data_IF_690958168705
#
_entry.id   IF_690958168705
#
_cell.length_a   1.000
_cell.length_b   1.000
_cell.length_c   1.000
_cell.angle_alpha   90.00
_cell.angle_beta   90.00
_cell.angle_gamma   90.00
#
_symmetry.space_group_name_H-M   'P 1'
#
loop_
_entity.id
_entity.type
_entity.pdbx_description
1 polymer ?
#
# COMPACT_ATOMS: atom_id res chain seq x y z
N UNK A 1 -17.63 -24.43 -17.95
CA UNK A 1 -17.44 -24.05 -19.39
C UNK A 1 -18.04 -23.46 -20.05
N UNK A 2 -19.14 -22.95 -19.00
CA UNK A 2 -20.45 -21.64 -19.94
C UNK A 2 -20.49 -20.25 -18.97
N UNK A 3 -19.31 -20.19 -17.81
CA UNK A 3 -19.58 -19.23 -17.57
C UNK A 3 -18.79 -17.92 -17.62
N UNK A 4 -17.94 -17.92 -18.36
CA UNK A 4 -16.98 -17.06 -19.31
C UNK A 4 -17.32 -16.15 -20.81
N UNK A 5 -18.30 -16.39 -21.51
CA UNK A 5 -18.74 -16.50 -22.64
C UNK A 5 -19.49 -15.20 -23.04
N UNK A 6 -20.41 -14.87 -21.76
CA UNK A 6 -21.46 -13.98 -21.66
C UNK A 6 -20.51 -12.28 -21.43
N UNK A 7 -19.92 -12.05 -21.14
CA UNK A 7 -19.46 -11.33 -20.75
C UNK A 7 -18.87 -10.08 -21.97
N UNK A 8 -18.48 -11.04 -22.93
CA UNK A 8 -18.20 -9.88 -24.32
C UNK A 8 -19.02 -9.10 -24.84
N UNK A 9 -20.13 -8.86 -24.21
CA UNK A 9 -21.48 -8.22 -25.52
C UNK A 9 -22.11 -7.16 -24.56
N UNK A 10 -21.47 -6.77 -23.38
CA UNK A 10 -21.42 -5.77 -22.76
C UNK A 10 -20.61 -4.10 -22.47
N UNK A 11 -19.50 -4.66 -23.42
CA UNK A 11 -18.64 -3.36 -23.41
C UNK A 11 -18.30 -2.60 -25.00
N UNK A 12 -19.37 -2.16 -25.19
CA UNK A 12 -19.12 -0.90 -26.25
C UNK A 12 -18.19 -0.22 -25.72
N UNK A 13 -17.20 0.02 -26.24
CA UNK A 13 -15.80 0.96 -25.47
C UNK A 13 -16.08 2.28 -26.12
N UNK A 14 -16.84 2.49 -27.05
CA UNK A 14 -16.74 3.71 -28.03
C UNK A 14 -17.11 5.00 -27.20
N UNK A 15 -17.92 4.81 -26.73
CA UNK A 15 -18.49 6.29 -25.85
C UNK A 15 -17.38 7.02 -25.00
N UNK A 16 -16.80 8.35 -25.57
CA UNK A 16 -16.03 9.12 -24.95
C UNK A 16 -16.83 9.65 -23.43
N UNK A 17 -16.05 9.22 -22.68
CA UNK A 17 -15.59 9.99 -21.00
C UNK A 17 -15.23 11.34 -20.92
N UNK A 18 -16.91 12.26 -20.55
CA UNK A 18 -16.56 13.20 -19.91
C UNK A 18 -16.26 13.06 -18.72
N UNK A 19 -15.55 13.79 -17.87
CA UNK A 19 -15.15 13.68 -16.42
C UNK A 19 -16.45 13.55 -15.67
N UNK A 20 -16.99 12.97 -15.52
CA UNK A 20 -17.97 12.97 -14.36
C UNK A 20 -17.50 13.46 -13.12
N UNK A 21 -18.26 14.21 -11.74
CA UNK A 21 -17.89 14.87 -11.09
C UNK A 21 -17.45 13.15 -9.92
N UNK A 22 -17.67 12.28 -10.13
CA UNK A 22 -17.72 11.03 -9.65
C UNK A 22 -16.49 10.40 -9.72
N UNK A 23 -15.95 10.41 -11.13
CA UNK A 23 -14.39 9.92 -11.65
C UNK A 23 -12.94 11.18 -11.23
N UNK A 24 -13.91 12.06 -10.61
CA UNK A 24 -12.81 13.12 -10.16
C UNK A 24 -12.71 12.58 -8.92
N UNK A 25 -13.70 12.24 -7.61
CA UNK A 25 -13.64 11.62 -6.83
C UNK A 25 -12.40 10.42 -6.63
N UNK A 26 -12.26 9.43 -7.69
CA UNK A 26 -11.90 8.63 -8.13
C UNK A 26 -10.20 8.40 -8.16
N UNK A 27 -9.91 9.86 -9.24
CA UNK A 27 -8.78 10.40 -9.59
C UNK A 27 -8.19 10.79 -7.68
N UNK A 28 -8.89 11.73 -7.46
CA UNK A 28 -8.41 12.52 -6.19
C UNK A 28 -8.19 10.90 -4.54
N UNK A 29 -9.02 9.88 -4.94
CA UNK A 29 -8.51 8.49 -3.67
C UNK A 29 -7.07 8.48 -4.30
N UNK A 30 -7.28 7.72 -5.85
CA UNK A 30 -5.74 7.39 -6.99
C UNK A 30 -5.11 8.49 -6.03
N UNK A 31 -4.88 9.67 -6.11
CA UNK A 31 -3.90 10.74 -6.17
C UNK A 31 -3.35 10.67 -4.58
N UNK A 32 -4.23 10.40 -3.80
CA UNK A 32 -3.94 10.16 -2.12
C UNK A 32 -3.26 8.82 -2.11
N UNK A 33 -3.78 7.67 -2.64
CA UNK A 33 -2.91 6.55 -2.37
C UNK A 33 -1.61 6.47 -3.23
N UNK A 34 -1.77 6.80 -4.31
CA UNK A 34 -0.64 7.22 -5.35
C UNK A 34 0.70 8.64 -4.85
N UNK A 35 0.42 8.92 -4.44
CA UNK A 35 1.39 10.13 -3.54
C UNK A 35 2.14 9.26 -2.23
N UNK A 36 1.51 8.18 -1.21
CA UNK A 36 1.83 7.36 -0.27
C UNK A 36 2.31 6.39 -0.84
N UNK A 37 2.66 5.74 -1.73
CA UNK A 37 3.34 5.13 -2.74
C UNK A 37 4.29 5.66 -2.92
N UNK A 38 4.69 6.88 -3.33
CA UNK A 38 5.58 7.16 -3.34
C UNK A 38 6.56 7.69 -2.46
N UNK A 39 5.46 8.56 -1.47
CA UNK A 39 6.47 8.62 0.31
C UNK A 39 6.68 7.44 0.48
N UNK A 40 6.03 6.53 0.85
CA UNK A 40 6.69 5.23 1.42
C UNK A 40 8.29 4.53 0.46
N UNK A 41 8.10 5.05 -0.77
CA UNK A 41 9.56 4.61 -1.50
C UNK A 41 10.47 5.44 -1.16
N UNK A 42 10.05 6.86 -1.10
CA UNK A 42 11.13 7.72 -0.51
C UNK A 42 11.80 8.05 0.76
N UNK A 43 10.82 7.71 1.85
CA UNK A 43 10.88 7.07 3.27
C UNK A 43 12.08 6.43 3.23
N UNK A 44 11.35 4.93 2.75
CA UNK A 44 11.98 3.70 3.35
C UNK A 44 13.94 4.09 2.10
N UNK A 45 13.94 4.72 1.37
CA UNK A 45 15.12 4.85 0.19
C UNK A 45 16.20 5.89 1.57
N UNK A 46 15.32 7.02 2.09
CA UNK A 46 16.41 7.65 2.83
C UNK A 46 16.71 6.94 4.03
N UNK A 47 15.79 6.17 5.12
CA UNK A 47 16.06 5.18 5.91
C UNK A 47 17.46 4.52 5.34
N UNK A 48 17.32 3.70 4.50
CA UNK A 48 18.17 2.78 4.10
C UNK A 48 19.67 3.76 4.18
N UNK A 49 19.54 4.57 3.07
CA UNK A 49 20.83 5.08 3.05
C UNK A 49 21.53 5.65 4.28
N UNK A 50 20.32 6.62 4.98
CA UNK A 50 21.18 7.06 6.26
C UNK A 50 21.79 5.96 7.33
N UNK A 51 21.05 4.35 6.93
CA UNK A 51 21.34 3.55 8.02
C UNK A 51 22.66 3.05 7.47
N UNK A 52 22.65 3.35 6.14
CA UNK A 52 24.57 2.83 5.60
C UNK A 52 25.39 3.79 5.60
N UNK A 53 25.22 5.30 5.54
CA UNK A 53 26.32 6.51 6.13
C UNK A 53 26.45 6.21 7.27
N UNK A 54 25.78 5.29 8.29
CA UNK A 54 25.57 5.74 9.48
C UNK A 54 26.55 4.09 9.78
N UNK A 55 26.48 2.95 9.42
CA UNK A 55 27.70 1.88 9.45
C UNK A 55 28.87 2.14 8.44
N UNK A 56 28.57 3.47 7.51
CA UNK A 56 29.79 3.22 7.10
C UNK A 56 30.72 4.22 8.07
N UNK A 57 30.31 5.86 8.17
CA UNK A 57 31.00 6.17 9.33
C UNK A 57 31.27 5.28 10.59
N UNK A 58 30.59 4.86 11.27
CA UNK A 58 31.07 3.96 12.25
C UNK A 58 31.88 3.05 12.18
N UNK A 59 31.77 1.99 11.32
CA UNK A 59 33.00 1.56 10.40
C UNK A 59 34.37 2.31 10.14
N UNK A 60 34.49 2.79 9.57
CA UNK A 60 35.39 4.22 9.51
C UNK A 60 36.42 4.53 10.65
N UNK A 61 35.36 4.87 11.36
CA UNK A 61 35.74 5.24 12.98
C UNK A 61 36.52 4.05 13.89
N UNK A 62 36.03 2.83 13.70
CA UNK A 62 36.34 1.56 14.03
C UNK A 62 37.53 0.94 13.36
N UNK A 63 37.59 1.52 12.13
CA UNK A 63 39.25 0.89 11.32
C UNK A 63 40.12 2.07 11.77
N UNK A 64 39.74 3.23 11.85
CA UNK A 64 40.66 4.45 12.31
C UNK A 64 41.10 4.28 13.94
N UNK A 65 40.38 3.55 15.01
CA UNK A 65 40.56 3.43 15.86
C UNK A 65 41.59 2.21 16.15
N UNK A 66 41.98 1.39 15.18
CA UNK A 66 42.42 0.26 15.14
C UNK A 66 44.22 0.62 15.35
N UNK A 67 44.64 1.73 14.63
CA UNK A 67 45.60 2.70 14.57
C UNK A 67 45.99 3.46 15.93
N UNK A 68 46.01 3.76 16.53
CA UNK A 68 46.11 3.77 17.77
C UNK A 68 45.70 2.88 19.47
N UNK A 69 46.90 2.22 19.67
CA UNK A 69 47.20 1.30 20.75
C UNK A 69 47.96 2.17 21.82
N UNK A 70 47.16 3.04 23.05
CA UNK A 70 47.79 3.59 24.20
C UNK A 70 46.95 4.31 25.15
N UNK A 71 46.77 3.84 26.35
CA UNK A 71 46.38 4.75 27.11
C UNK A 71 44.94 4.76 27.62
N UNK A 72 44.76 3.09 28.24
CA UNK A 72 44.11 3.00 29.54
C UNK A 72 43.19 4.06 29.96
N UNK A 73 42.12 3.46 30.58
CA UNK A 73 41.23 3.92 31.27
C UNK A 73 39.48 4.68 30.89
N UNK A 74 39.09 4.06 30.75
CA UNK A 74 36.94 3.93 31.43
C UNK A 74 36.58 2.48 31.21
N UNK A 75 36.55 1.90 32.37
CA UNK A 75 35.34 0.70 32.91
C UNK A 75 33.70 1.18 32.99
N UNK A 76 33.15 0.02 32.52
CA UNK A 76 31.48 -0.49 32.38
C UNK A 76 30.44 0.84 32.09
N UNK A 77 29.61 0.03 31.10
CA UNK A 77 28.05 -0.41 31.36
C UNK A 77 27.65 -0.50 29.89
N UNK A 78 27.90 -1.72 29.65
CA UNK A 78 27.37 -2.45 28.57
C UNK A 78 27.29 -4.18 28.86
N UNK A 79 26.24 -3.99 29.71
CA UNK A 79 26.03 -5.69 30.12
C UNK A 79 24.33 -5.68 30.71
N UNK A 80 23.36 -4.91 29.52
CA UNK A 80 22.12 -4.67 30.55
C UNK A 80 21.21 -4.16 28.82
N UNK A 81 21.26 -4.05 27.60
CA UNK A 81 20.26 -3.92 26.98
C UNK A 81 20.10 -4.99 25.74
N UNK A 82 19.97 -6.57 26.12
CA UNK A 82 19.57 -8.10 25.44
C UNK A 82 19.01 -8.28 26.22
N UNK A 83 17.97 -7.65 27.06
CA UNK A 83 16.73 -8.03 26.82
C UNK A 83 15.85 -7.20 27.61
N UNK A 84 15.57 -6.00 26.43
CA UNK A 84 13.68 -5.48 27.00
C UNK A 84 13.70 -4.65 25.54
N UNK A 85 12.87 -4.45 24.80
CA UNK A 85 12.34 -3.30 23.63
C UNK A 85 12.65 -3.61 22.48
N UNK A 86 11.95 -5.00 21.64
CA UNK A 86 11.64 -4.99 20.67
C UNK A 86 10.41 -5.07 20.25
N UNK A 87 9.00 -4.56 20.73
CA UNK A 87 8.29 -4.30 20.02
C UNK A 87 7.96 -2.67 19.48
N UNK A 88 8.52 -1.42 19.94
CA UNK A 88 8.61 -0.50 19.97
C UNK A 88 8.64 0.33 18.51
N UNK A 89 9.68 -0.41 17.94
CA UNK A 89 9.93 0.23 17.12
C UNK A 89 9.42 0.16 15.25
N UNK A 90 8.58 -1.15 15.55
CA UNK A 90 7.34 -1.19 14.36
C UNK A 90 6.00 -0.41 14.71
N UNK A 91 5.53 0.69 15.72
CA UNK A 91 4.54 1.47 16.26
C UNK A 91 5.49 2.89 16.00
N UNK A 92 6.41 3.17 16.10
CA UNK A 92 6.65 4.52 15.91
C UNK A 92 6.65 5.19 14.07
N UNK A 93 6.83 4.21 13.76
CA UNK A 93 7.31 4.59 11.53
C UNK A 93 5.69 4.66 11.54
N UNK A 94 4.81 4.47 11.97
CA UNK A 94 3.04 4.70 11.04
C UNK A 94 2.28 5.92 12.12
N UNK A 95 3.30 6.85 13.04
CA UNK A 95 2.73 7.88 14.04
C UNK A 95 2.78 9.48 13.99
N UNK A 96 3.73 9.17 12.55
CA UNK A 96 3.70 10.91 12.11
C UNK A 96 2.50 11.51 11.83
N UNK A 97 1.84 12.37 12.42
CA UNK A 97 0.92 13.08 12.41
C UNK A 97 1.04 13.98 11.23
N UNK A 98 0.35 13.60 10.06
CA UNK A 98 0.02 14.49 8.97
C UNK A 98 -1.54 15.10 9.10
N UNK A 99 -1.50 16.37 9.45
CA UNK A 99 -2.85 17.22 9.67
C UNK A 99 -3.24 17.44 7.95
N UNK A 100 -4.18 16.98 7.65
CA UNK A 100 -4.57 17.47 6.36
C UNK A 100 -5.12 19.17 6.47
N UNK A 101 -4.32 20.03 6.23
CA UNK A 101 -4.23 21.59 5.73
C UNK A 101 -5.51 21.02 4.32
N UNK A 102 -6.75 21.65 4.57
CA UNK A 102 -7.53 21.95 3.11
C UNK A 102 -6.83 23.22 2.28
N UNK A 103 -6.36 23.15 1.69
CA UNK A 103 -5.88 23.80 0.12
C UNK A 103 -6.59 24.07 -0.86
N UNK A 104 -7.37 25.09 -0.61
CA UNK A 104 -8.24 25.31 -1.71
C UNK A 104 -7.36 25.90 -3.20
N UNK A 105 -7.64 24.39 -3.84
CA UNK A 105 -7.06 24.82 -4.79
C UNK A 105 -7.84 25.28 -6.14
N UNK A 106 -7.35 26.67 -6.66
CA UNK A 106 -7.78 27.51 -7.57
C UNK A 106 -7.30 26.66 -8.74
N UNK A 107 -8.78 26.11 -9.56
CA UNK A 107 -8.88 25.75 -10.79
C UNK A 107 -8.12 26.84 -12.10
N UNK A 108 -7.14 26.56 -12.22
CA UNK A 108 -6.32 27.14 -13.62
C UNK A 108 -7.14 25.96 -15.03
N UNK A 109 -7.90 25.86 -15.98
CA UNK A 109 -8.14 25.26 -16.53
C UNK A 109 -6.88 24.85 -17.40
N UNK A 110 -6.86 23.33 -17.80
CA UNK A 110 -5.67 23.27 -18.73
C UNK A 110 -6.35 23.00 -19.80
N UNK A 111 -5.48 23.38 -21.28
CA UNK A 111 -6.41 23.36 -22.41
C UNK A 111 -6.68 22.07 -23.24
N UNK A 112 -7.42 21.72 -23.81
CA UNK A 112 -7.73 20.60 -25.06
C UNK A 112 -7.65 19.57 -24.98
N UNK A 113 -8.75 18.85 -25.02
CA UNK A 113 -8.75 17.60 -24.94
C UNK A 113 -8.14 17.25 -27.02
N UNK A 114 -7.08 17.13 -27.22
CA UNK A 114 -6.66 16.03 -28.37
C UNK A 114 -7.66 14.88 -28.63
N UNK A 115 -8.09 14.61 -29.70
CA UNK A 115 -8.94 13.34 -30.24
C UNK A 115 -7.59 12.00 -29.59
N UNK A 116 -8.21 11.14 -28.54
CA UNK A 116 -8.19 9.90 -28.14
C UNK A 116 -7.60 8.92 -29.05
N UNK A 117 -7.78 8.99 -30.91
CA UNK A 117 -7.45 8.06 -31.73
C UNK A 117 -6.26 8.33 -32.27
N UNK A 118 -5.19 9.02 -31.65
CA UNK A 118 -4.32 9.25 -32.42
C UNK A 118 -2.85 9.36 -30.82
N UNK A 119 -2.83 8.60 -29.66
CA UNK A 119 -1.76 8.26 -29.11
C UNK A 119 -0.59 7.72 -30.24
N UNK A 120 0.56 9.06 -29.74
CA UNK A 120 1.52 8.32 -30.69
C UNK A 120 2.20 7.00 -30.14
N UNK A 121 2.52 6.38 -30.86
CA UNK A 121 3.06 4.98 -30.67
C UNK A 121 4.38 5.29 -30.22
N UNK A 122 4.32 4.53 -28.68
CA UNK A 122 5.01 4.31 -27.29
C UNK A 122 6.40 3.85 -27.99
N UNK A 123 7.59 5.04 -28.41
CA UNK A 123 8.62 4.73 -28.78
C UNK A 123 9.75 3.28 -27.94
N UNK A 124 9.58 2.84 -28.40
CA UNK A 124 10.47 1.41 -27.53
C UNK A 124 11.51 2.18 -26.74
N UNK A 125 12.04 1.62 -25.44
CA UNK A 125 13.12 2.18 -24.83
C UNK A 125 14.48 1.92 -25.97
N UNK A 126 15.56 3.05 -25.79
CA UNK A 126 16.81 2.64 -26.48
C UNK A 126 17.27 1.79 -25.91
N UNK A 127 18.12 0.86 -27.18
CA UNK A 127 18.65 -0.02 -26.73
C UNK A 127 19.69 0.02 -25.92
N UNK A 128 20.37 1.10 -25.33
CA UNK A 128 21.13 1.52 -24.11
C UNK A 128 20.68 1.60 -23.23
N UNK A 129 19.59 2.42 -22.72
CA UNK A 129 18.44 2.54 -21.79
C UNK A 129 18.12 0.74 -21.17
N UNK A 130 17.05 -0.09 -22.25
CA UNK A 130 17.12 -1.16 -21.99
C UNK A 130 18.29 -1.89 -21.59
N UNK A 131 19.60 -2.30 -22.08
CA UNK A 131 20.66 -3.12 -21.43
C UNK A 131 20.97 -2.16 -19.69
N UNK A 132 21.27 -1.21 -19.90
CA UNK A 132 21.31 -0.32 -18.70
C UNK A 132 20.00 -0.75 -17.55
N UNK A 133 19.06 -0.88 -18.02
CA UNK A 133 17.83 -1.43 -16.53
C UNK A 133 17.91 -2.71 -16.59
N UNK A 134 18.44 -3.61 -17.30
CA UNK A 134 18.10 -5.08 -17.62
C UNK A 134 19.26 -5.19 -16.18
N UNK A 135 20.18 -5.04 -16.83
CA UNK A 135 21.74 -5.15 -15.98
C UNK A 135 21.20 -4.88 -14.26
N UNK A 136 20.47 -3.67 -13.86
CA UNK A 136 20.09 -3.27 -13.16
C UNK A 136 19.22 -4.50 -12.27
N UNK A 137 18.13 -4.61 -12.84
CA UNK A 137 17.25 -5.69 -12.42
C UNK A 137 18.06 -6.75 -12.24
N UNK A 138 18.75 -7.62 -13.14
CA UNK A 138 19.64 -9.00 -12.76
C UNK A 138 20.31 -8.84 -11.85
N UNK A 139 21.20 -7.26 -11.63
CA UNK A 139 22.17 -7.40 -10.28
C UNK A 139 21.02 -7.46 -8.61
N UNK A 140 20.01 -7.42 -8.64
CA UNK A 140 18.85 -7.61 -7.51
C UNK A 140 18.66 -8.84 -7.67
N UNK A 141 18.98 -9.77 -8.39
CA UNK A 141 18.93 -11.52 -8.45
C UNK A 141 19.69 -11.70 -7.18
N UNK A 142 19.45 -12.76 -6.22
CA UNK A 142 20.23 -13.80 -5.60
C UNK A 142 19.91 -13.60 -4.08
N UNK A 143 20.44 -14.54 -3.33
CA UNK A 143 19.96 -14.89 -1.95
C UNK A 143 20.81 -14.91 -0.62
N UNK A 144 21.66 -13.53 -1.09
CA UNK A 144 22.00 -12.29 -0.19
C UNK A 144 22.21 -11.02 0.12
N UNK A 145 22.12 -10.69 1.16
CA UNK A 145 21.46 -9.09 1.81
C UNK A 145 19.84 -9.07 1.10
N UNK A 146 20.10 -7.68 0.19
CA UNK A 146 18.92 -7.28 -0.23
C UNK A 146 18.38 -8.03 -1.12
N UNK A 147 19.03 -8.68 -1.87
CA UNK A 147 18.25 -9.46 -3.02
C UNK A 147 17.05 -10.59 -3.08
N UNK A 148 16.67 -10.45 -4.27
CA UNK A 148 15.06 -11.36 -4.17
C UNK A 148 15.36 -12.33 -5.03
N UNK A 149 14.63 -13.90 -5.01
CA UNK A 149 15.15 -14.59 -5.95
C UNK A 149 14.30 -14.44 -6.77
N UNK A 150 13.35 -13.29 -7.69
CA UNK A 150 13.15 -13.26 -8.90
C UNK A 150 12.20 -12.30 -8.94
N UNK A 151 11.87 -11.62 -9.91
CA UNK A 151 11.10 -10.44 -10.66
C UNK A 151 10.68 -10.38 -11.84
N UNK A 152 9.22 -10.08 -12.32
CA UNK A 152 9.07 -9.79 -13.45
C UNK A 152 8.41 -7.81 -13.88
N UNK A 153 9.35 -7.36 -14.57
CA UNK A 153 9.20 -6.33 -14.81
C UNK A 153 8.48 -6.00 -15.84
N UNK A 154 7.30 -5.24 -16.42
CA UNK A 154 6.95 -4.77 -17.57
C UNK A 154 6.69 -3.01 -17.76
N UNK A 155 7.25 -1.71 -18.77
CA UNK A 155 6.74 -1.14 -18.80
C UNK A 155 5.86 -0.79 -19.78
N UNK A 156 4.81 0.07 -20.01
CA UNK A 156 4.02 0.66 -20.84
C UNK A 156 3.93 2.09 -21.26
N UNK A 157 3.71 2.45 -22.40
CA UNK A 157 4.03 3.81 -22.88
C UNK A 157 2.60 3.74 -23.89
N UNK A 158 1.83 4.63 -23.90
CA UNK A 158 0.51 5.08 -24.70
C UNK A 158 -0.11 3.52 -25.07
N UNK A 159 0.01 2.86 -24.23
CA UNK A 159 -0.55 1.41 -24.48
C UNK A 159 -0.17 0.36 -25.17
N UNK A 160 1.00 0.70 -25.28
CA UNK A 160 1.78 -0.33 -26.09
C UNK A 160 3.23 -1.03 -24.83
N UNK A 161 3.52 -1.94 -24.66
CA UNK A 161 4.79 -2.25 -24.29
C UNK A 161 6.02 -2.20 -24.92
N UNK A 162 6.57 -1.07 -23.92
CA UNK A 162 8.12 -1.03 -24.22
C UNK A 162 9.07 -1.77 -24.07
N UNK A 163 9.12 -2.56 -22.93
CA UNK A 163 9.76 -3.05 -22.18
C UNK A 163 8.80 -4.25 -21.57
N UNK A 164 9.94 -5.65 -21.35
CA UNK A 164 10.09 -6.47 -20.55
C UNK A 164 10.92 -7.41 -19.91
N UNK A 165 11.08 -7.73 -18.87
CA UNK A 165 12.39 -7.99 -18.11
C UNK A 165 11.70 -9.43 -16.91
N UNK A 166 11.85 -10.63 -16.87
CA UNK A 166 11.97 -11.59 -16.20
C UNK A 166 12.85 -12.17 -15.58
N UNK A 167 13.27 -12.43 -14.11
CA UNK A 167 14.56 -12.87 -14.46
C UNK A 167 14.44 -13.74 -12.78
N UNK A 168 15.29 -14.57 -12.36
CA UNK A 168 15.33 -15.28 -11.52
C UNK A 168 14.19 -16.29 -11.05
N UNK A 169 13.87 -16.89 -9.98
CA UNK A 169 13.41 -17.65 -9.62
C UNK A 169 12.09 -17.56 -8.80
N UNK A 170 11.15 -18.18 -8.82
CA UNK A 170 9.68 -18.45 -8.21
C UNK A 170 9.83 -18.32 -6.54
N UNK A 171 11.03 -19.03 -6.09
CA UNK A 171 11.42 -19.08 -4.74
C UNK A 171 12.80 -19.54 -4.63
N UNK A 172 13.24 -19.40 -3.30
CA UNK A 172 14.39 -20.14 -2.74
C UNK A 172 14.46 -21.24 -2.74
N UNK A 173 15.32 -22.07 -3.74
CA UNK A 173 15.33 -23.61 -3.24
C UNK A 173 17.24 -23.90 -2.83
N UNK A 174 17.39 -23.79 -1.28
CA UNK A 174 18.80 -23.69 -0.92
C UNK A 174 19.19 -25.22 -1.24
N UNK A 175 18.39 -26.10 -1.29
CA UNK A 175 18.65 -27.65 -1.24
C UNK A 175 19.23 -28.07 -2.50
N UNK A 176 17.98 -27.58 -3.71
CA UNK A 176 18.15 -27.45 -4.50
C UNK A 176 17.59 -26.98 -6.06
N UNK A 177 18.58 -26.00 -6.18
CA UNK A 177 18.46 -24.43 -6.97
C UNK A 177 17.76 -24.95 -8.29
N UNK A 178 18.36 -26.04 -9.10
CA UNK A 178 17.91 -26.32 -10.17
C UNK A 178 16.13 -26.85 -10.37
N UNK A 179 15.83 -27.27 -9.28
CA UNK A 179 14.90 -27.47 -9.13
C UNK A 179 13.63 -26.28 -9.23
N UNK A 180 14.19 -24.99 -8.81
CA UNK A 180 13.30 -24.20 -9.25
C UNK A 180 12.68 -23.29 -9.91
N UNK A 181 11.82 -23.71 -10.19
CA UNK A 181 10.57 -22.87 -11.40
C UNK A 181 11.22 -20.97 -11.45
N UNK A 182 11.39 -20.99 -12.65
CA UNK A 182 12.13 -19.49 -13.48
C UNK A 182 10.80 -18.65 -13.44
N UNK A 183 10.94 -17.56 -12.95
CA UNK A 183 9.73 -16.65 -13.08
C UNK A 183 9.90 -16.25 -14.90
N UNK A 184 8.76 -16.24 -14.77
CA UNK A 184 7.90 -16.07 -16.29
C UNK A 184 6.51 -15.00 -16.53
N UNK A 185 6.68 -14.40 -17.55
CA UNK A 185 5.21 -13.36 -17.88
C UNK A 185 4.04 -14.32 -17.60
N UNK A 186 3.95 -15.48 -17.34
CA UNK A 186 2.65 -15.97 -16.94
C UNK A 186 2.69 -16.44 -14.96
N UNK A 187 3.29 -16.26 -14.66
CA UNK A 187 3.88 -16.60 -13.07
C UNK A 187 2.94 -15.70 -12.67
N UNK A 188 2.14 -16.43 -11.53
CA UNK A 188 0.91 -15.94 -10.83
C UNK A 188 1.87 -15.26 -9.29
N UNK A 189 1.35 -13.38 -9.35
CA UNK A 189 1.82 -12.98 -8.06
C UNK A 189 0.75 -12.92 -6.84
N UNK A 190 0.98 -13.33 -5.82
CA UNK A 190 0.17 -12.86 -4.37
C UNK A 190 0.73 -11.69 -4.70
N UNK A 191 -0.65 -10.66 -4.98
CA UNK A 191 -0.55 -8.91 -5.06
C UNK A 191 -0.50 -8.14 -3.89
N UNK A 192 -1.13 -9.11 -2.38
CA UNK A 192 -1.27 -8.39 -1.34
C UNK A 192 -2.28 -6.96 -1.82
N UNK A 193 -1.70 -6.07 -1.20
CA UNK A 193 -2.34 -4.82 -1.02
C UNK A 193 -2.48 -4.02 -2.27
N UNK A 194 -2.33 -4.53 -3.31
CA UNK A 194 -2.57 -3.83 -4.68
C UNK A 194 -4.42 -4.53 -4.60
N UNK A 195 -4.55 -5.35 -4.09
CA UNK A 195 -5.91 -5.85 -4.42
C UNK A 195 -6.74 -4.72 -3.92
N UNK A 196 -6.32 -4.17 -2.88
CA UNK A 196 -7.46 -2.60 -3.08
C UNK A 196 -8.00 -1.83 -3.75
N UNK A 197 -7.14 -1.12 -4.70
CA UNK A 197 -7.56 -0.68 -5.84
C UNK A 197 -8.88 -1.74 -6.48
N UNK A 198 -9.01 -2.81 -6.68
CA UNK A 198 -9.80 -3.50 -7.00
C UNK A 198 -10.73 -3.51 -6.36
N UNK A 199 -10.68 -3.63 -5.02
CA UNK A 199 -12.12 -3.09 -3.75
C UNK A 199 -12.45 -2.26 -3.89
N UNK A 200 -11.91 -0.68 -4.47
CA UNK A 200 -12.49 0.41 -4.69
C UNK A 200 -13.15 0.72 -6.04
N UNK A 201 -12.34 -0.13 -6.79
CA UNK A 201 -12.99 0.25 -8.05
C UNK A 201 -14.87 -0.55 -7.77
N UNK A 202 -14.54 -1.35 -7.53
CA UNK A 202 -16.56 -2.73 -6.98
C UNK A 202 -17.11 -1.77 -6.46
N UNK A 203 -16.66 -1.31 -5.41
CA UNK A 203 -16.85 -0.32 -4.48
C UNK A 203 -17.92 0.98 -5.48
N UNK A 204 -16.84 1.50 -6.50
CA UNK A 204 -17.41 2.91 -7.43
C UNK A 204 -18.66 2.57 -8.35
N UNK A 205 -18.56 1.16 -8.39
CA UNK A 205 -19.39 0.28 -9.60
C UNK A 205 -20.67 0.67 -8.54
N UNK A 206 -20.81 0.52 -7.36
CA UNK A 206 -22.03 0.46 -6.57
C UNK A 206 -22.28 1.78 -6.35
N UNK A 207 -21.35 2.64 -6.05
CA UNK A 207 -21.44 4.09 -6.09
C UNK A 207 -22.53 4.85 -6.67
N UNK A 208 -22.17 4.67 -8.25
CA UNK A 208 -22.55 4.34 -9.67
C UNK A 208 -23.77 4.08 -10.00
N UNK A 209 -24.26 2.74 -9.51
CA UNK A 209 -25.66 2.57 -9.53
C UNK A 209 -26.53 2.76 -8.21
N UNK A 210 -25.76 3.77 -7.54
CA UNK A 210 -26.73 4.16 -6.60
C UNK A 210 -27.12 3.66 -5.32
N UNK A 211 -26.46 2.40 -5.27
CA UNK A 211 -26.68 0.79 -4.15
C UNK A 211 -26.43 1.53 -2.89
N UNK A 212 -25.00 2.47 -3.24
CA UNK A 212 -24.49 3.03 -1.95
C UNK A 212 -23.65 4.53 -2.27
N UNK A 213 -23.92 5.38 -0.91
CA UNK A 213 -23.45 6.49 -0.82
C UNK A 213 -21.88 6.46 -0.08
N UNK A 214 -20.92 7.21 -1.15
CA UNK A 214 -19.59 7.37 -0.06
C UNK A 214 -19.47 7.87 1.09
N UNK A 215 -20.54 8.66 1.45
CA UNK A 215 -20.96 9.88 2.73
C UNK A 215 -21.87 8.98 2.99
N UNK A 216 -22.21 7.82 3.17
CA UNK A 216 -23.13 7.29 4.13
C UNK A 216 -22.19 6.27 4.83
N UNK A 217 -22.75 6.44 6.40
CA UNK A 217 -22.55 5.86 7.56
C UNK A 217 -22.53 4.62 7.04
N UNK A 218 -21.44 3.75 7.48
CA UNK A 218 -21.04 2.26 7.53
C UNK A 218 -21.94 1.78 7.88
N UNK A 219 -22.29 2.13 9.69
CA UNK A 219 -22.81 1.08 10.29
C UNK A 219 -24.67 1.00 9.45
N UNK A 220 -25.13 1.54 8.69
CA UNK A 220 -26.30 1.36 8.03
C UNK A 220 -26.19 -0.19 6.64
N UNK A 221 -25.17 -0.65 6.30
CA UNK A 221 -24.60 -1.69 6.21
C UNK A 221 -24.52 -2.62 6.70
N UNK A 222 -23.38 -2.24 7.82
CA UNK A 222 -23.07 -3.77 8.90
C UNK A 222 -24.26 -4.35 10.08
N UNK A 223 -25.10 -3.29 10.18
CA UNK A 223 -26.54 -4.07 10.87
C UNK A 223 -25.60 -3.77 12.25
N UNK A 224 -24.45 -3.03 12.54
CA UNK A 224 -24.28 -2.45 13.90
C UNK A 224 -23.98 -1.00 13.80
N UNK A 225 -23.95 -0.36 14.92
CA UNK A 225 -23.39 0.88 15.32
C UNK A 225 -22.05 0.92 15.45
N UNK A 226 -21.45 1.35 14.37
CA UNK A 226 -19.78 1.31 14.46
C UNK A 226 -19.26 2.83 14.51
N UNK A 227 -18.93 3.17 15.58
CA UNK A 227 -18.21 4.34 16.13
C UNK A 227 -17.10 4.27 17.05
N UNK A 228 -15.96 5.24 16.52
CA UNK A 228 -14.59 5.05 17.48
C UNK A 228 -15.58 5.55 18.92
N UNK A 229 -15.42 5.06 19.97
CA UNK A 229 -15.86 5.32 21.38
C UNK A 229 -15.36 6.22 21.89
N UNK A 230 -14.36 7.24 21.36
CA UNK A 230 -14.15 8.48 21.84
C UNK A 230 -14.52 9.48 21.08
N UNK A 231 -14.99 8.83 20.07
CA UNK A 231 -16.31 10.02 18.83
C UNK A 231 -17.82 9.62 18.65
N UNK A 232 -18.77 8.96 19.52
CA UNK A 232 -19.16 8.12 19.40
C UNK A 232 -20.80 8.87 18.50
N UNK A 233 -20.44 10.40 18.65
CA UNK A 233 -21.87 11.03 17.95
C UNK A 233 -20.63 11.01 16.40
N UNK A 234 -19.93 10.56 15.52
CA UNK A 234 -19.38 10.99 14.67
C UNK A 234 -19.36 9.46 13.85
N UNK A 235 -19.72 9.53 12.55
CA UNK A 235 -20.19 8.54 11.76
C UNK A 235 -19.11 8.02 11.21
N UNK A 236 -18.44 6.84 11.03
CA UNK A 236 -17.59 6.51 10.10
C UNK A 236 -18.49 6.38 8.56
N UNK A 237 -17.54 6.80 7.65
CA UNK A 237 -18.65 6.80 6.25
C UNK A 237 -17.72 5.72 5.61
N UNK A 238 -18.15 5.24 4.51
CA UNK A 238 -17.95 4.50 3.07
C UNK A 238 -16.29 5.15 2.36
N UNK A 239 -16.49 6.65 2.46
CA UNK A 239 -15.14 7.19 1.89
C UNK A 239 -14.11 7.33 3.02
N UNK A 240 -14.10 6.93 4.16
CA UNK A 240 -13.32 7.52 5.25
C UNK A 240 -12.86 6.03 5.53
N UNK A 241 -13.53 4.64 4.97
CA UNK A 241 -12.76 3.72 5.06
C UNK A 241 -11.93 3.34 3.49
N UNK A 242 -12.58 3.60 2.53
CA UNK A 242 -11.52 3.74 1.32
C UNK A 242 -10.54 4.63 1.53
N UNK A 243 -10.42 5.63 1.97
CA UNK A 243 -9.20 7.35 1.99
C UNK A 243 -8.41 6.22 3.34
N UNK A 244 -8.68 5.87 4.23
CA UNK A 244 -7.59 5.59 5.46
C UNK A 244 -8.06 5.91 6.46
N UNK A 245 -9.10 6.69 6.13
CA UNK A 245 -9.70 8.29 7.54
C UNK A 245 -10.59 8.20 8.79
N UNK A 246 -11.16 6.75 8.35
CA UNK A 246 -12.05 6.15 9.31
C UNK A 246 -11.69 6.15 11.10
N UNK A 247 -10.39 6.38 11.05
CA UNK A 247 -10.02 6.19 12.73
C UNK A 247 -10.03 4.80 13.21
N UNK A 248 -9.95 3.96 12.19
CA UNK A 248 -9.89 2.79 12.63
C UNK A 248 -8.46 2.34 12.63
N UNK A 249 -8.08 1.13 13.38
CA UNK A 249 -6.66 1.05 13.70
C UNK A 249 -6.10 -0.80 13.50
N UNK A 250 -5.51 -0.74 12.54
CA UNK A 250 -5.13 -2.43 12.91
C UNK A 250 -4.46 -2.53 14.28
N UNK A 251 -5.03 -3.73 15.20
CA UNK A 251 -4.29 -4.32 15.99
C UNK A 251 -3.55 -4.98 16.20
N UNK A 252 -3.04 -6.42 17.13
CA UNK A 252 -2.14 -7.61 16.91
C UNK A 252 -2.74 -8.38 15.80
N UNK A 253 -4.36 -8.24 15.45
CA UNK A 253 -4.97 -8.65 14.00
C UNK A 253 -5.28 -7.93 13.29
N UNK A 254 -5.13 -8.08 12.37
CA UNK A 254 -5.97 -6.87 11.01
C UNK A 254 -6.44 -7.37 9.76
N UNK A 255 -6.87 -8.82 9.76
CA UNK A 255 -7.63 -9.70 9.16
C UNK A 255 -8.64 -9.24 9.52
N UNK A 256 -10.12 -9.56 9.37
CA UNK A 256 -11.36 -10.27 9.24
C UNK A 256 -11.78 -11.13 8.73
N UNK A 257 -11.37 -12.39 9.35
CA UNK A 257 -11.49 -13.73 8.53
C UNK A 257 -12.94 -13.92 7.84
N UNK A 258 -13.48 -14.80 6.87
CA UNK A 258 -14.65 -15.00 6.56
C UNK A 258 -15.68 -15.44 7.30
N UNK A 259 -15.02 -16.55 8.76
CA UNK A 259 -15.67 -17.48 9.57
C UNK A 259 -16.18 -16.44 10.75
N UNK A 260 -15.78 -15.31 10.99
CA UNK A 260 -15.54 -14.08 12.12
C UNK A 260 -16.41 -13.69 11.80
N UNK A 261 -17.54 -12.84 13.22
CA UNK A 261 -18.63 -11.95 12.94
C UNK A 261 -17.66 -10.82 13.06
N UNK A 262 -18.19 -9.85 11.71
CA UNK A 262 -17.39 -8.58 11.92
C UNK A 262 -17.50 -7.30 13.35
N UNK A 263 -18.77 -7.83 13.76
CA UNK A 263 -19.16 -7.14 14.96
C UNK A 263 -18.36 -7.39 16.60
N UNK A 264 -17.56 -8.76 16.27
CA UNK A 264 -16.88 -9.49 17.10
C UNK A 264 -15.58 -8.37 17.52
N UNK A 265 -14.77 -7.54 16.12
CA UNK A 265 -13.34 -6.62 16.21
C UNK A 265 -14.28 -5.45 16.87
N UNK A 266 -14.91 -4.87 17.18
CA UNK A 266 -15.27 -3.70 17.48
C UNK A 266 -16.25 -3.00 18.41
N UNK A 267 -16.98 -4.71 19.33
CA UNK A 267 -17.75 -4.97 20.88
C UNK A 267 -16.67 -5.22 21.30
N UNK A 268 -16.60 -4.81 22.89
CA UNK A 268 -15.82 -4.99 23.95
C UNK A 268 -16.54 -6.70 24.41
N UNK A 269 -17.56 -7.05 24.25
CA UNK A 269 -17.92 -8.74 23.80
C UNK A 269 -17.14 -9.56 22.87
N UNK A 270 -16.51 -9.26 22.14
CA UNK A 270 -15.84 -9.57 21.40
C UNK A 270 -14.50 -10.08 21.39
N UNK A 271 -14.37 -11.29 20.94
CA UNK A 271 -12.94 -11.66 20.93
C UNK A 271 -11.79 -11.49 20.57
N UNK A 272 -11.86 -10.58 19.43
CA UNK A 272 -11.25 -9.77 18.62
C UNK A 272 -11.51 -7.89 19.04
N UNK A 273 -11.58 -7.92 20.40
CA UNK A 273 -12.10 -6.30 20.29
C UNK A 273 -10.57 -5.52 20.92
N UNK A 274 -9.45 -6.50 21.29
CA UNK A 274 -8.10 -5.68 21.89
C UNK A 274 -8.50 -4.10 22.67
N UNK A 275 -9.23 -4.34 23.41
CA UNK A 275 -9.76 -3.76 24.28
C UNK A 275 -9.94 -2.48 23.89
N UNK A 276 -10.32 -2.46 22.51
CA UNK A 276 -10.27 -1.09 21.47
C UNK A 276 -9.12 -0.83 20.49
N UNK A 277 -7.88 -1.27 20.41
CA UNK A 277 -6.94 -0.80 19.67
C UNK A 277 -7.31 -1.09 18.53
N UNK A 278 -8.38 -1.64 18.29
CA UNK A 278 -9.04 -1.09 16.95
C UNK A 278 -9.18 0.22 16.45
N UNK A 279 -9.45 1.22 17.22
CA UNK A 279 -9.81 2.50 17.18
C UNK A 279 -8.89 3.82 17.68
N UNK A 280 -8.42 4.63 16.87
CA UNK A 280 -7.75 5.45 17.07
C UNK A 280 -7.82 6.51 18.55
N UNK A 281 -6.76 6.78 19.42
CA UNK A 281 -7.04 7.87 20.05
C UNK A 281 -7.98 8.87 20.32
N UNK A 282 -8.40 9.74 20.82
CA UNK A 282 -9.40 10.58 21.05
C UNK A 282 -9.56 12.42 20.64
N UNK A 283 -7.61 12.27 20.43
CA UNK A 283 -7.21 13.06 19.37
C UNK A 283 -7.30 13.07 18.05
N UNK A 284 -7.67 12.01 17.37
CA UNK A 284 -7.69 11.33 16.19
C UNK A 284 -9.49 10.94 15.67
N UNK A 285 -10.35 12.28 15.36
CA UNK A 285 -11.32 12.02 15.29
C UNK A 285 -11.62 10.95 13.64
N UNK A 286 -12.72 10.52 13.69
CA UNK A 286 -13.03 10.02 11.68
C UNK A 286 -12.82 10.93 10.88
N UNK A 287 -11.97 11.27 9.44
CA UNK A 287 -12.30 11.74 9.06
C UNK A 287 -10.99 12.66 9.00
N UNK A 288 -10.20 13.14 10.05
CA UNK A 288 -9.07 14.02 10.47
C UNK A 288 -7.97 13.67 10.36
N UNK A 289 -7.63 12.10 10.15
CA UNK A 289 -6.24 11.99 10.53
C UNK A 289 -6.32 10.30 9.56
N UNK A 290 -5.26 10.36 8.37
CA UNK A 290 -4.66 9.22 7.75
C UNK A 290 -4.30 8.26 8.73
N UNK A 291 -4.72 7.20 8.78
CA UNK A 291 -3.84 6.19 9.02
C UNK A 291 -4.11 4.50 8.43
N UNK A 292 -3.28 3.93 7.13
CA UNK A 292 -3.42 2.72 6.75
C UNK A 292 -3.78 1.45 7.64
N UNK A 293 -4.81 1.10 7.66
CA UNK A 293 -5.38 0.15 8.47
C UNK A 293 -5.89 -0.71 7.33
N UNK A 294 -5.40 -1.99 7.48
CA UNK A 294 -6.55 -3.22 6.73
C UNK A 294 -7.50 -3.51 7.01
N UNK A 295 -7.79 -3.54 8.23
CA UNK A 295 -9.24 -3.41 8.70
C UNK A 295 -10.30 -2.46 7.51
N UNK A 296 -10.35 -1.64 7.50
CA UNK A 296 -10.96 -0.91 6.69
C UNK A 296 -11.64 -1.80 5.20
N UNK A 297 -10.59 -2.42 4.88
CA UNK A 297 -10.55 -2.97 3.46
C UNK A 297 -11.46 -4.27 4.15
N UNK A 298 -11.31 -5.12 5.17
CA UNK A 298 -12.33 -5.89 5.52
C UNK A 298 -13.68 -5.69 5.55
N UNK A 299 -13.56 -4.58 5.90
CA UNK A 299 -15.08 -3.85 6.08
C UNK A 299 -16.27 -3.58 4.53
N UNK A 300 -15.28 -2.80 3.71
CA UNK A 300 -15.29 -2.53 2.29
C UNK A 300 -15.54 -3.95 1.41
N UNK A 301 -15.61 -4.86 1.86
CA UNK A 301 -15.51 -6.43 0.98
C UNK A 301 -16.85 -6.75 1.22
N UNK A 302 -17.35 -8.08 1.38
CA UNK A 302 -18.36 -8.81 1.71
C UNK A 302 -19.31 -7.91 2.44
N UNK A 303 -19.31 -7.64 3.64
CA UNK A 303 -20.07 -6.78 4.40
C UNK A 303 -20.82 -5.62 3.70
N UNK A 304 -20.36 -5.07 2.68
CA UNK A 304 -21.39 -4.19 2.39
C UNK A 304 -22.66 -4.50 0.74
N UNK A 305 -22.54 -5.67 0.61
CA UNK A 305 -23.27 -5.99 0.10
C UNK A 305 -24.58 -6.08 -0.29
N UNK A 306 -25.07 -5.72 0.72
CA UNK A 306 -26.58 -5.77 1.12
C UNK A 306 -27.71 -5.23 0.05
#
# INVERSE_FOLDING_TARGET
MRFFNEASSVLDWSETWSLSPKMMALLEIYNILSHIGVLYLIAYYIIVVVFFCLVFILRKELLMRKRITSLRRFSLVIGAAFLCGMPAAYAASNNAPASIAAAAHKTAASPVVGDPAALPQGAALSPAATAQLTKRLDAMIGDTGTKVPGLGVILYRNGQEVYSHFAGNRRFLRQNPIAAEPITRDTRFRIASVSKQFTVFTLMQLVEEGRLGLDDDVSRYLGFSLRNPAHPNTPITVRMLASHTSSLRDGKVYSILPSVSVREFFTPEGRYYENGDHFAPANEAPGQYFCYANINYGLLGPSLRK
#
